data_IF_393521738864
#
_entry.id   IF_393521738864
#
_cell.length_a   1.000
_cell.length_b   1.000
_cell.length_c   1.000
_cell.angle_alpha   90.00
_cell.angle_beta   90.00
_cell.angle_gamma   90.00
#
_symmetry.space_group_name_H-M   'P 1'
#
loop_
_entity.id
_entity.type
_entity.pdbx_description
1 polymer ?
#
# COMPACT_ATOMS: atom_id res chain seq x y z
N UNK A 1 23.42 15.16 20.22
CA UNK A 1 23.06 13.65 20.38
C UNK A 1 24.31 13.19 19.43
N UNK A 2 24.19 13.38 18.56
CA UNK A 2 25.69 12.34 17.54
C UNK A 2 27.03 12.77 18.22
N UNK A 3 27.25 14.27 18.27
CA UNK A 3 28.46 14.66 18.85
C UNK A 3 28.88 14.14 19.64
N UNK A 4 28.02 13.95 21.31
CA UNK A 4 28.22 13.69 22.17
C UNK A 4 28.55 12.42 22.47
N UNK A 5 27.68 11.41 21.75
CA UNK A 5 27.55 9.91 21.61
C UNK A 5 29.20 9.32 20.97
N UNK A 6 29.92 10.30 20.28
CA UNK A 6 31.34 10.23 19.24
C UNK A 6 32.29 10.92 20.44
N UNK A 7 32.01 12.03 21.63
CA UNK A 7 33.11 11.97 22.25
C UNK A 7 33.53 11.14 23.08
N UNK A 8 32.15 10.85 23.78
CA UNK A 8 32.80 9.77 24.55
C UNK A 8 31.81 8.20 25.46
N UNK A 9 31.58 7.40 23.78
CA UNK A 9 30.20 6.54 24.24
C UNK A 9 30.21 5.57 25.34
N UNK A 10 31.29 5.57 25.92
CA UNK A 10 31.19 4.59 27.63
C UNK A 10 30.18 5.84 28.20
N UNK A 11 30.19 7.08 28.23
CA UNK A 11 30.01 8.05 29.15
C UNK A 11 28.08 8.72 28.51
N UNK A 12 27.98 8.43 27.17
CA UNK A 12 26.98 8.74 26.60
C UNK A 12 26.42 7.57 25.71
N UNK A 13 25.96 6.70 27.25
CA UNK A 13 25.11 5.23 26.43
C UNK A 13 23.60 6.02 25.76
N UNK A 14 23.11 4.85 25.15
CA UNK A 14 22.30 5.43 23.98
C UNK A 14 20.96 5.24 25.34
N UNK A 15 21.05 4.34 26.29
CA UNK A 15 19.90 5.38 27.51
C UNK A 15 20.13 6.66 28.15
N UNK A 16 21.25 6.89 28.87
CA UNK A 16 21.36 8.13 29.07
C UNK A 16 20.72 9.44 28.04
N UNK A 17 21.18 9.08 26.61
CA UNK A 17 21.10 9.97 25.47
C UNK A 17 19.19 10.00 25.56
N UNK A 18 18.64 8.56 25.63
CA UNK A 18 17.41 8.43 25.65
C UNK A 18 16.64 9.37 26.89
N UNK A 19 17.09 9.39 27.62
CA UNK A 19 16.92 9.76 28.93
C UNK A 19 17.14 11.36 28.80
N UNK A 20 18.17 11.98 28.40
CA UNK A 20 18.24 13.17 28.30
C UNK A 20 17.63 13.98 27.26
N UNK A 21 17.23 13.33 26.56
CA UNK A 21 16.64 13.98 25.23
C UNK A 21 15.05 13.93 25.41
N UNK A 22 14.41 13.36 25.99
CA UNK A 22 13.39 12.32 26.27
C UNK A 22 12.64 11.53 24.85
N UNK A 23 13.40 11.27 24.24
CA UNK A 23 13.50 10.12 23.22
C UNK A 23 13.34 8.40 23.25
N UNK A 24 12.59 7.50 22.74
CA UNK A 24 12.96 6.10 22.98
C UNK A 24 14.13 5.76 22.53
N UNK A 25 14.43 4.74 23.10
CA UNK A 25 15.98 4.13 22.84
C UNK A 25 16.18 3.66 21.45
N UNK A 26 14.72 3.15 20.85
CA UNK A 26 14.94 2.68 19.64
C UNK A 26 15.16 4.11 18.32
N UNK A 27 14.55 5.12 18.88
CA UNK A 27 14.70 5.92 18.36
C UNK A 27 15.56 6.70 17.90
N UNK A 28 16.61 7.01 19.25
CA UNK A 28 18.06 7.50 19.70
C UNK A 28 19.23 6.33 18.89
N UNK A 29 18.74 5.01 18.63
CA UNK A 29 19.90 4.15 18.04
C UNK A 29 19.61 4.12 16.48
N UNK A 30 18.22 4.54 15.74
CA UNK A 30 17.90 4.60 14.68
C UNK A 30 19.01 5.86 14.08
N UNK A 31 18.84 7.17 15.02
CA UNK A 31 19.21 8.52 14.70
C UNK A 31 20.84 7.88 14.69
N UNK A 32 21.52 7.42 15.89
CA UNK A 32 22.98 7.41 15.83
C UNK A 32 23.61 6.37 14.69
N UNK A 33 22.69 5.51 13.98
CA UNK A 33 23.03 4.59 13.03
C UNK A 33 23.10 5.23 11.77
N UNK A 34 21.71 6.43 11.39
CA UNK A 34 21.90 6.70 10.53
C UNK A 34 22.79 8.16 9.71
N UNK A 35 23.31 8.62 11.63
CA UNK A 35 24.18 9.78 11.22
C UNK A 35 25.30 8.93 11.40
N UNK A 36 25.97 7.65 11.56
CA UNK A 36 26.90 6.70 11.13
C UNK A 36 27.05 6.59 9.48
N UNK A 37 25.78 6.58 8.92
CA UNK A 37 26.00 6.16 7.34
C UNK A 37 26.03 7.57 6.87
N UNK A 38 25.54 8.54 7.22
CA UNK A 38 25.62 9.70 6.58
C UNK A 38 27.28 10.23 6.65
N UNK A 39 28.10 10.20 7.70
CA UNK A 39 29.23 10.65 7.54
C UNK A 39 30.43 9.09 6.70
N UNK A 40 29.74 7.92 6.96
CA UNK A 40 30.09 7.05 5.76
C UNK A 40 29.99 7.44 3.87
N UNK A 41 29.05 7.87 4.00
CA UNK A 41 28.51 8.61 2.71
C UNK A 41 29.61 9.80 2.10
N UNK A 42 29.59 10.64 3.12
CA UNK A 42 30.75 11.94 3.12
C UNK A 42 31.67 10.92 2.75
N UNK A 43 32.45 10.54 3.32
CA UNK A 43 33.91 9.64 3.20
C UNK A 43 33.62 8.69 1.47
N UNK A 44 33.31 8.56 1.27
CA UNK A 44 32.92 7.44 -0.10
C UNK A 44 32.49 9.12 -1.24
N UNK A 45 32.24 9.65 -0.67
CA UNK A 45 32.15 11.14 -2.06
C UNK A 45 30.43 11.39 -2.45
N UNK A 46 29.91 10.24 -2.11
CA UNK A 46 28.28 10.35 -2.36
C UNK A 46 28.05 11.79 -1.86
N UNK A 47 26.81 12.00 -3.39
CA UNK A 47 26.09 13.52 -2.38
C UNK A 47 24.56 13.06 -1.81
N UNK A 48 25.09 14.08 -1.00
CA UNK A 48 23.55 14.06 0.44
C UNK A 48 23.04 15.00 -0.34
N UNK A 49 21.75 14.65 0.06
CA UNK A 49 20.07 15.10 -0.54
C UNK A 49 19.90 16.35 0.67
N UNK A 50 20.36 17.36 0.58
CA UNK A 50 20.67 18.52 2.07
C UNK A 50 19.20 19.03 1.78
N UNK A 51 18.60 19.54 0.29
CA UNK A 51 17.97 20.31 0.19
C UNK A 51 16.39 19.59 0.15
N UNK A 52 16.33 18.26 0.09
CA UNK A 52 15.29 17.59 0.49
C UNK A 52 15.24 17.75 2.04
N UNK A 53 15.80 17.73 3.12
CA UNK A 53 16.03 17.64 4.49
C UNK A 53 15.50 18.64 4.69
N UNK A 54 16.12 20.31 4.13
CA UNK A 54 15.73 21.82 4.31
C UNK A 54 14.18 21.50 3.95
N UNK A 55 14.00 21.10 3.05
CA UNK A 55 12.42 21.23 2.30
C UNK A 55 11.63 20.40 3.65
N UNK A 56 12.08 19.09 4.20
CA UNK A 56 11.19 18.40 4.97
C UNK A 56 11.18 19.02 6.46
N UNK A 57 12.17 19.71 7.31
CA UNK A 57 12.64 20.80 8.13
C UNK A 57 11.27 21.88 8.54
N UNK A 58 11.01 22.02 7.00
CA UNK A 58 9.71 23.65 6.90
C UNK A 58 9.04 23.08 7.28
N UNK A 59 8.38 22.01 5.82
CA UNK A 59 7.26 21.11 5.79
C UNK A 59 6.92 21.04 7.60
N UNK A 60 7.73 19.79 8.07
CA UNK A 60 7.27 19.69 9.29
C UNK A 60 7.18 20.67 10.37
N UNK A 61 7.93 21.81 10.65
CA UNK A 61 7.78 23.39 11.27
C UNK A 61 8.84 23.10 12.16
N UNK A 62 9.69 22.41 12.12
CA UNK A 62 10.59 21.92 12.64
C UNK A 62 11.61 23.79 13.54
N UNK A 63 11.72 24.03 12.10
CA UNK A 63 12.29 25.43 12.32
C UNK A 63 11.70 26.45 13.36
N UNK A 64 10.45 26.58 13.30
CA UNK A 64 9.50 27.14 14.44
C UNK A 64 9.62 26.18 15.73
N UNK A 65 9.92 25.12 15.91
CA UNK A 65 10.02 24.73 17.39
C UNK A 65 11.47 24.71 17.49
N UNK A 66 12.47 25.28 16.87
CA UNK A 66 13.61 25.05 17.58
C UNK A 66 14.03 26.51 18.39
N UNK A 67 13.58 27.92 17.32
CA UNK A 67 12.62 29.21 18.04
C UNK A 67 12.26 29.16 20.11
N UNK A 68 11.35 28.00 19.50
CA UNK A 68 10.70 27.91 21.16
C UNK A 68 10.70 26.91 22.07
N UNK A 69 12.10 26.13 21.68
CA UNK A 69 12.68 24.50 22.21
C UNK A 69 14.08 25.22 23.02
N UNK A 70 14.53 26.22 22.84
CA UNK A 70 15.59 26.90 23.28
C UNK A 70 15.27 26.70 25.00
N UNK A 71 14.20 27.06 24.92
CA UNK A 71 13.76 27.63 26.59
C UNK A 71 12.96 26.22 27.74
N UNK A 72 12.37 25.59 27.07
CA UNK A 72 11.42 24.65 27.05
C UNK A 72 12.29 22.93 27.53
N UNK A 73 12.95 22.29 26.60
CA UNK A 73 13.58 21.04 26.29
C UNK A 73 14.34 20.50 27.30
N UNK A 74 15.08 21.60 27.72
CA UNK A 74 15.84 20.95 29.47
C UNK A 74 14.95 20.90 30.52
N UNK A 75 13.82 21.71 30.55
CA UNK A 75 13.23 21.32 31.78
C UNK A 75 12.10 19.97 31.46
N UNK A 76 11.45 19.84 30.53
CA UNK A 76 10.27 19.05 30.15
C UNK A 76 11.12 17.56 29.91
N UNK A 77 12.24 17.63 29.49
CA UNK A 77 12.16 15.87 28.81
C UNK A 77 12.18 14.82 30.07
N UNK A 78 12.77 15.23 31.15
CA UNK A 78 12.72 14.29 31.98
C UNK A 78 11.25 13.58 32.50
N UNK A 79 9.90 14.55 32.71
CA UNK A 79 8.82 14.35 33.17
C UNK A 79 8.03 13.51 32.24
N UNK A 80 7.94 14.02 30.63
CA UNK A 80 6.98 13.21 29.91
C UNK A 80 7.73 12.28 29.23
N UNK A 81 8.02 10.90 29.54
CA UNK A 81 8.10 9.89 29.04
C UNK A 81 7.06 9.15 28.66
N UNK A 82 6.22 9.81 28.07
CA UNK A 82 4.80 9.41 27.67
C UNK A 82 4.46 8.18 27.57
N UNK A 83 3.44 7.47 27.30
CA UNK A 83 2.91 6.14 27.17
C UNK A 83 3.29 5.61 25.50
N UNK A 84 3.42 6.80 24.51
CA UNK A 84 4.16 6.84 23.26
C UNK A 84 5.37 6.20 22.91
N UNK A 85 6.57 6.46 24.21
CA UNK A 85 7.75 6.38 24.11
C UNK A 85 7.81 4.81 24.40
N UNK A 86 7.54 4.38 25.36
CA UNK A 86 7.61 2.95 25.68
C UNK A 86 6.75 2.02 24.71
N UNK A 87 5.52 2.52 24.04
CA UNK A 87 5.27 1.63 23.08
C UNK A 87 6.61 1.66 21.87
N UNK A 88 7.57 2.49 21.53
CA UNK A 88 8.26 2.65 20.29
C UNK A 88 9.38 1.26 20.46
N UNK A 89 9.55 1.63 21.85
CA UNK A 89 10.76 0.32 22.39
C UNK A 89 10.46 -0.85 22.80
N UNK A 90 9.16 -1.17 22.76
CA UNK A 90 8.08 -2.66 22.82
C UNK A 90 8.11 -3.26 20.92
N UNK A 91 7.60 -2.21 20.33
CA UNK A 91 7.67 -2.67 18.93
C UNK A 91 8.73 -2.89 18.64
N UNK A 92 9.79 -2.44 18.62
CA UNK A 92 11.01 -1.99 18.06
C UNK A 92 11.85 -3.59 18.23
N UNK A 93 11.44 -4.27 19.48
CA UNK A 93 11.85 -5.35 19.81
C UNK A 93 10.63 -6.94 18.59
N UNK A 94 10.11 -6.31 18.25
CA UNK A 94 9.26 -7.15 17.60
C UNK A 94 9.30 -8.26 16.66
N UNK A 95 10.15 -8.05 16.15
CA UNK A 95 10.55 -9.28 14.64
C UNK A 95 10.93 -10.81 15.51
N UNK A 96 10.73 -10.73 16.50
CA UNK A 96 10.73 -12.01 17.83
C UNK A 96 9.17 -12.33 18.19
N UNK A 97 8.18 -11.05 18.34
CA UNK A 97 7.05 -11.27 18.97
C UNK A 97 6.10 -12.05 17.86
N UNK A 98 6.30 -11.53 16.68
CA UNK A 98 5.47 -11.88 15.72
C UNK A 98 5.86 -14.07 15.25
N UNK A 99 7.46 -14.01 15.06
CA UNK A 99 7.80 -15.43 15.08
C UNK A 99 7.04 -16.38 16.71
N UNK A 100 6.92 -15.61 18.07
CA UNK A 100 6.74 -16.37 19.11
C UNK A 100 5.06 -16.55 18.97
N UNK A 101 4.18 -15.42 18.34
CA UNK A 101 3.24 -15.71 18.70
C UNK A 101 2.72 -17.07 17.22
N UNK A 102 3.77 -17.16 16.11
CA UNK A 102 3.96 -18.23 15.50
C UNK A 102 3.86 -19.22 15.64
N UNK A 103 4.95 -19.40 16.91
CA UNK A 103 5.58 -20.64 17.63
C UNK A 103 4.64 -21.59 18.35
N UNK A 104 3.83 -20.34 19.35
CA UNK A 104 2.38 -21.07 20.36
C UNK A 104 1.44 -20.96 19.17
N UNK A 105 0.98 -20.62 18.06
CA UNK A 105 0.00 -21.39 16.98
C UNK A 105 0.01 -22.53 16.62
N UNK A 106 1.08 -22.38 16.16
CA UNK A 106 1.60 -24.15 15.58
C UNK A 106 2.02 -25.06 15.97
N UNK A 107 2.55 -25.10 17.54
CA UNK A 107 2.57 -26.41 18.28
C UNK A 107 1.55 -26.54 19.55
N UNK A 108 0.72 -26.90 19.26
CA UNK A 108 -0.14 -27.98 20.17
C UNK A 108 0.69 -28.62 20.92
N UNK A 109 1.02 -29.59 22.02
CA UNK A 109 1.59 -30.77 22.08
C UNK A 109 0.45 -31.63 21.56
N UNK A 110 1.17 -32.47 20.47
CA UNK A 110 0.08 -33.86 19.79
C UNK A 110 0.97 -35.04 20.79
N UNK A 111 -0.63 -35.26 21.12
CA UNK A 111 -0.33 -36.35 21.76
C UNK A 111 0.07 -37.71 20.57
N UNK A 112 1.13 -38.34 21.17
CA UNK A 112 1.55 -39.90 20.48
C UNK A 112 0.84 -40.20 19.41
N UNK A 113 0.85 -40.30 18.28
CA UNK A 113 -0.03 -41.02 16.74
C UNK A 113 -1.08 -40.38 16.51
N UNK A 114 -1.55 -39.20 16.88
CA UNK A 114 -2.32 -38.40 15.99
C UNK A 114 -1.61 -37.41 15.12
N UNK A 115 -2.16 -37.29 14.04
CA UNK A 115 -1.91 -36.37 12.91
C UNK A 115 -2.01 -34.51 13.72
N UNK A 116 -1.58 -33.55 13.59
CA UNK A 116 -1.53 -32.31 13.77
C UNK A 116 -2.56 -31.42 12.85
N UNK A 117 -3.43 -30.80 13.95
CA UNK A 117 -5.46 -30.33 13.35
C UNK A 117 -4.73 -29.06 12.19
N UNK A 118 -3.28 -28.61 12.78
CA UNK A 118 -3.09 -26.96 12.13
C UNK A 118 -2.84 -26.91 10.67
N UNK A 119 -1.77 -28.11 10.05
CA UNK A 119 -2.13 -28.30 8.57
C UNK A 119 -3.27 -28.11 8.10
N UNK A 120 -4.11 -28.83 8.28
CA UNK A 120 -5.43 -29.14 7.40
C UNK A 120 -6.63 -28.07 7.94
N UNK A 121 -6.10 -27.05 8.57
CA UNK A 121 -7.03 -26.02 8.61
C UNK A 121 -6.37 -25.07 7.70
N UNK A 122 -4.99 -24.77 7.37
CA UNK A 122 -4.28 -23.81 6.54
C UNK A 122 -4.34 -24.23 5.56
N UNK A 123 -4.50 -25.69 5.00
CA UNK A 123 -5.05 -26.09 3.88
C UNK A 123 -6.66 -25.46 3.01
N UNK A 124 -7.45 -26.00 4.44
CA UNK A 124 -9.06 -25.50 4.29
C UNK A 124 -9.02 -24.13 3.79
N UNK A 125 -8.52 -22.60 4.81
CA UNK A 125 -8.54 -21.58 4.52
C UNK A 125 -7.92 -21.27 3.21
N UNK A 126 -6.89 -21.80 2.96
CA UNK A 126 -6.51 -21.24 1.02
C UNK A 126 -6.89 -21.93 0.28
N UNK A 127 -7.83 -22.86 0.26
CA UNK A 127 -9.02 -23.51 -0.80
C UNK A 127 -9.91 -22.40 -0.63
N UNK A 128 -10.62 -21.89 0.35
CA UNK A 128 -11.54 -21.07 0.86
C UNK A 128 -11.43 -19.88 0.09
N UNK A 129 -10.42 -19.32 0.45
CA UNK A 129 -9.60 -17.89 -0.20
C UNK A 129 -9.60 -17.81 -1.84
N UNK A 130 -8.60 -19.65 -2.21
CA UNK A 130 -9.36 -19.52 -3.79
C UNK A 130 -10.17 -19.40 -4.00
N UNK A 131 -11.84 -20.23 -3.57
CA UNK A 131 -12.61 -20.45 -4.29
C UNK A 131 -13.45 -18.90 -4.16
N UNK A 132 -13.31 -18.11 -3.01
CA UNK A 132 -14.13 -16.88 -2.63
C UNK A 132 -13.29 -15.73 -4.14
N UNK A 133 -11.73 -16.15 -4.27
CA UNK A 133 -10.89 -15.50 -5.47
C UNK A 133 -11.66 -15.41 -6.92
N UNK A 134 -12.59 -16.58 -6.98
CA UNK A 134 -12.92 -17.23 -8.35
C UNK A 134 -14.32 -17.27 -8.29
N UNK A 135 -15.25 -16.98 -7.36
CA UNK A 135 -16.39 -16.67 -7.34
C UNK A 135 -16.52 -14.95 -7.29
N UNK A 136 -15.95 -14.00 -6.96
CA UNK A 136 -15.44 -12.99 -7.07
C UNK A 136 -15.03 -12.57 -8.65
N UNK A 137 -14.37 -12.86 -9.12
CA UNK A 137 -13.99 -12.93 -10.84
C UNK A 137 -15.15 -13.35 -11.26
N UNK A 138 -15.66 -14.20 -11.14
CA UNK A 138 -17.06 -14.88 -11.87
C UNK A 138 -18.13 -13.77 -11.99
N UNK A 139 -18.58 -12.93 -10.84
CA UNK A 139 -19.38 -12.29 -10.13
C UNK A 139 -18.93 -10.80 -11.44
N UNK A 140 -17.77 -10.55 -11.28
CA UNK A 140 -17.29 -9.12 -12.13
C UNK A 140 -17.99 -9.44 -13.32
N UNK A 141 -17.37 -10.92 -14.25
CA UNK A 141 -17.61 -11.12 -15.44
C UNK A 141 -19.12 -10.83 -15.85
N UNK A 142 -20.03 -11.68 -15.09
CA UNK A 142 -21.14 -11.81 -15.13
C UNK A 142 -21.57 -10.17 -14.97
N UNK A 143 -21.52 -8.94 -14.64
CA UNK A 143 -22.10 -7.60 -14.53
C UNK A 143 -21.47 -7.34 -15.62
N UNK A 144 -20.18 -7.52 -16.25
CA UNK A 144 -19.85 -6.66 -17.49
C UNK A 144 -20.39 -7.09 -18.93
N UNK A 145 -20.84 -8.51 -19.00
CA UNK A 145 -20.85 -9.54 -19.82
C UNK A 145 -22.46 -9.20 -19.84
N UNK A 146 -23.08 -9.12 -21.05
CA UNK A 146 -24.64 -9.31 -21.32
C UNK A 146 -24.84 -10.80 -21.05
N UNK A 147 -25.80 -11.24 -20.05
CA UNK A 147 -26.75 -12.59 -19.94
C UNK A 147 -27.02 -12.78 -20.42
N UNK A 148 -26.21 -14.59 -21.40
CA UNK A 148 -26.98 -14.65 -22.47
C UNK A 148 -28.22 -15.81 -22.22
N UNK A 149 -29.14 -15.91 -22.83
CA UNK A 149 -30.15 -17.04 -22.72
C UNK A 149 -29.31 -18.40 -23.35
N UNK A 150 -29.83 -19.31 -22.47
CA UNK A 150 -28.56 -20.53 -22.47
C UNK A 150 -28.94 -21.08 -23.74
N UNK A 151 -30.21 -21.16 -24.34
CA UNK A 151 -30.66 -21.22 -25.96
C UNK A 151 -29.85 -21.32 -27.04
N UNK A 152 -28.97 -20.27 -26.90
CA UNK A 152 -27.98 -20.71 -28.33
C UNK A 152 -27.23 -21.07 -28.57
N UNK A 153 -27.28 -22.00 -29.85
CA UNK A 153 -26.00 -22.94 -30.48
C UNK A 153 -24.70 -22.34 -30.03
N UNK A 154 -23.79 -22.88 -29.32
CA UNK A 154 -22.55 -22.56 -28.62
C UNK A 154 -22.06 -23.09 -29.51
N UNK A 155 -21.59 -23.40 -31.36
CA UNK A 155 -20.91 -23.46 -32.21
C UNK A 155 -21.74 -23.33 -33.48
N UNK A 156 -21.24 -22.72 -34.34
CA UNK A 156 -21.99 -22.68 -35.35
C UNK A 156 -20.59 -22.44 -36.34
N UNK A 157 -20.77 -23.87 -36.87
CA UNK A 157 -20.47 -24.44 -38.32
C UNK A 157 -20.92 -23.79 -39.74
N UNK A 158 -19.81 -23.12 -40.24
CA UNK A 158 -19.78 -22.53 -41.20
C UNK A 158 -19.34 -23.30 -42.35
N UNK A 159 -20.19 -23.93 -43.69
CA UNK A 159 -19.35 -25.17 -44.61
C UNK A 159 -19.38 -23.66 -46.20
N UNK A 160 -18.59 -23.46 -46.63
CA UNK A 160 -18.59 -22.32 -47.59
C UNK A 160 -18.43 -23.41 -49.06
N UNK A 161 -18.78 -23.66 -50.10
CA UNK A 161 -19.17 -24.28 -51.12
C UNK A 161 -17.48 -24.46 -51.63
N UNK A 162 -16.83 -23.57 -51.57
CA UNK A 162 -15.60 -23.74 -52.33
C UNK A 162 -14.67 -24.08 -51.04
N UNK A 163 -14.23 -24.14 -49.97
CA UNK A 163 -13.14 -24.24 -49.01
C UNK A 163 -13.15 -26.04 -48.37
N UNK A 164 -12.15 -26.66 -48.71
CA UNK A 164 -12.42 -28.07 -48.40
C UNK A 164 -12.05 -28.20 -47.12
N UNK A 165 -11.82 -27.31 -45.94
CA UNK A 165 -11.98 -27.62 -44.60
C UNK A 165 -13.37 -26.36 -44.11
N UNK A 166 -13.93 -27.27 -42.96
CA UNK A 166 -15.12 -26.68 -42.32
C UNK A 166 -14.64 -25.74 -41.54
N UNK A 167 -14.82 -24.84 -41.03
CA UNK A 167 -14.19 -23.99 -40.15
C UNK A 167 -15.49 -23.90 -38.78
N UNK A 168 -14.98 -24.21 -37.62
CA UNK A 168 -15.69 -24.66 -36.77
C UNK A 168 -15.46 -23.03 -35.74
N UNK A 169 -16.42 -22.11 -35.19
CA UNK A 169 -16.12 -21.25 -34.56
C UNK A 169 -16.40 -21.51 -33.05
N UNK A 170 -15.74 -21.54 -32.28
CA UNK A 170 -16.10 -21.96 -30.98
C UNK A 170 -16.34 -20.89 -29.87
N UNK A 171 -16.96 -20.39 -29.65
CA UNK A 171 -17.91 -19.03 -28.72
C UNK A 171 -16.93 -19.85 -27.19
N UNK A 172 -15.84 -18.85 -27.13
CA UNK A 172 -14.39 -19.13 -26.15
C UNK A 172 -15.29 -17.81 -24.59
N UNK A 173 -16.33 -17.67 -24.71
CA UNK A 173 -16.81 -16.62 -24.04
C UNK A 173 -15.96 -15.74 -23.48
N UNK A 174 -16.53 -14.86 -22.14
CA UNK A 174 -15.38 -13.86 -21.76
C UNK A 174 -14.01 -14.75 -21.20
N UNK A 175 -13.76 -16.00 -21.44
CA UNK A 175 -12.86 -16.41 -20.53
C UNK A 175 -11.26 -16.00 -21.25
N UNK A 176 -11.22 -14.82 -22.62
CA UNK A 176 -10.01 -14.26 -22.69
C UNK A 176 -10.64 -12.90 -22.67
N UNK A 177 -11.37 -12.27 -22.33
CA UNK A 177 -11.70 -10.77 -21.78
C UNK A 177 -11.29 -10.51 -20.76
N UNK A 178 -10.50 -9.53 -20.18
CA UNK A 178 -9.89 -8.72 -19.17
C UNK A 178 -11.46 -7.66 -19.04
N UNK A 179 -11.74 -8.25 -17.72
CA UNK A 179 -13.32 -7.93 -16.99
C UNK A 179 -12.61 -5.95 -16.52
N UNK A 180 -11.21 -5.93 -16.51
CA UNK A 180 -10.97 -4.80 -15.78
C UNK A 180 -10.93 -3.49 -17.13
N UNK A 181 -10.15 -4.40 -18.03
CA UNK A 181 -10.56 -3.25 -19.15
C UNK A 181 -11.60 -2.74 -19.85
N UNK A 182 -12.84 -4.14 -20.23
CA UNK A 182 -14.56 -3.81 -20.02
C UNK A 182 -14.54 -2.85 -19.79
N UNK A 183 -14.60 -2.68 -18.09
CA UNK A 183 -15.12 -1.27 -16.93
C UNK A 183 -14.33 -0.25 -17.06
N UNK A 184 -12.95 -0.14 -17.46
CA UNK A 184 -12.27 0.98 -17.66
C UNK A 184 -12.82 1.92 -18.77
N UNK A 185 -13.04 0.95 -20.20
CA UNK A 185 -13.36 1.39 -21.56
C UNK A 185 -14.52 2.11 -21.39
N UNK A 186 -15.68 1.10 -20.55
CA UNK A 186 -17.08 1.58 -20.08
C UNK A 186 -16.99 3.11 -19.39
N UNK A 187 -16.47 3.16 -18.64
CA UNK A 187 -16.03 4.38 -17.62
C UNK A 187 -15.40 5.56 -18.38
N UNK A 188 -14.43 5.09 -19.64
CA UNK A 188 -13.78 6.46 -20.42
C UNK A 188 -15.03 6.67 -21.12
N UNK A 189 -16.18 5.29 -21.65
CA UNK A 189 -17.18 6.14 -22.77
C UNK A 189 -17.98 6.95 -22.27
N UNK A 190 -18.26 6.90 -21.06
CA UNK A 190 -19.59 7.67 -20.05
C UNK A 190 -18.70 8.93 -19.87
N UNK A 191 -17.69 9.10 -19.30
CA UNK A 191 -16.87 10.32 -19.56
C UNK A 191 -16.97 11.15 -21.09
N UNK A 192 -16.62 10.33 -22.17
CA UNK A 192 -16.69 10.87 -23.63
C UNK A 192 -17.98 11.48 -23.69
N UNK A 193 -19.10 10.92 -23.51
CA UNK A 193 -20.41 11.40 -23.41
C UNK A 193 -21.10 12.57 -22.71
N UNK A 194 -20.19 12.46 -21.49
CA UNK A 194 -20.94 13.68 -20.71
C UNK A 194 -20.18 15.02 -20.98
N UNK A 195 -18.97 14.69 -21.46
CA UNK A 195 -17.77 16.00 -22.38
C UNK A 195 -18.56 16.37 -23.33
N UNK A 196 -18.76 15.40 -24.50
CA UNK A 196 -19.87 15.71 -25.65
C UNK A 196 -21.47 16.31 -25.24
N UNK A 197 -21.75 15.91 -23.74
CA UNK A 197 -22.86 16.40 -24.03
C UNK A 197 -22.57 18.33 -23.37
N UNK A 198 -21.95 18.87 -22.48
CA UNK A 198 -21.82 19.83 -21.76
C UNK A 198 -20.98 20.62 -22.93
N UNK A 199 -20.46 20.28 -24.17
CA UNK A 199 -19.70 20.70 -25.36
C UNK A 199 -21.36 21.39 -25.71
N UNK A 200 -22.14 20.22 -26.52
CA UNK A 200 -23.40 20.81 -26.81
C UNK A 200 -24.23 21.77 -26.18
N UNK A 201 -24.34 21.94 -24.93
CA UNK A 201 -25.02 22.52 -24.05
C UNK A 201 -24.67 24.21 -24.35
N UNK A 202 -23.40 24.00 -24.29
CA UNK A 202 -22.60 25.53 -24.27
C UNK A 202 -22.98 25.99 -25.86
N UNK A 203 -22.60 25.27 -27.13
CA UNK A 203 -22.96 25.85 -28.43
C UNK A 203 -24.31 26.27 -28.74
N UNK A 204 -25.23 25.29 -27.65
CA UNK A 204 -26.77 26.29 -27.55
C UNK A 204 -27.06 27.07 -27.31
N UNK A 205 -26.38 27.43 -25.51
CA UNK A 205 -26.26 28.63 -24.85
C UNK A 205 -25.58 29.47 -25.99
N UNK A 206 -24.92 29.31 -26.78
CA UNK A 206 -23.86 30.35 -27.53
C UNK A 206 -25.34 30.94 -28.26
N UNK A 207 -25.31 30.23 -29.11
CA UNK A 207 -26.49 30.64 -30.62
C UNK A 207 -27.75 30.95 -29.82
N UNK A 208 -28.51 30.78 -28.39
CA UNK A 208 -29.68 31.31 -27.91
C UNK A 208 -28.79 32.89 -27.65
N UNK A 209 -27.69 33.24 -27.10
CA UNK A 209 -27.34 34.59 -26.46
C UNK A 209 -27.39 35.68 -28.04
N UNK A 210 -26.21 34.51 -29.31
CA UNK A 210 -26.84 35.70 -30.15
C UNK A 210 -28.08 35.84 -31.12
N UNK A 211 -29.01 35.17 -31.03
CA UNK A 211 -30.14 35.16 -31.44
C UNK A 211 -31.55 36.22 -30.15
N UNK A 212 -31.07 36.59 -28.91
CA UNK A 212 -31.32 37.50 -28.11
C UNK A 212 -30.91 38.72 -28.37
N UNK A 213 -29.87 38.88 -28.81
CA UNK A 213 -28.84 40.43 -29.01
C UNK A 213 -29.25 40.84 -30.61
N UNK A 214 -30.18 40.02 -31.12
CA UNK A 214 -30.62 40.29 -32.53
C UNK A 214 -31.82 40.91 -32.95
#
# INVERSE_FOLDING_TARGET
MWNEFISDPQLYNERLLAERYGMSIARVRAILRLKGLEEYWQKEGKPIQTGFQLGMEEILGVNEEKARITDVVFRRGQAELGEDTTGADLDADSVDRARERYQRLFWEPVVEGKDPITPGVIEKARADVQAAKRAARAAKIEHVLPSRDQASPTQVIVQQPMRSYAVKFVDVRGKFVDSDDILHRRKEAQRRKAVKRRRREKIVERIAQSASDS
#
